data_IF_970182334596
#
_entry.id   IF_970182334596
#
_cell.length_a   1.000
_cell.length_b   1.000
_cell.length_c   1.000
_cell.angle_alpha   90.00
_cell.angle_beta   90.00
_cell.angle_gamma   90.00
#
_symmetry.space_group_name_H-M   'P 1'
#
loop_
_entity.id
_entity.type
_entity.pdbx_description
1 polymer ?
#
# COMPACT_ATOMS: atom_id res chain seq x y z
N UNK A 1 -22.59 17.91 12.17
CA UNK A 1 -21.59 16.67 12.37
C UNK A 1 -20.93 16.34 11.17
N UNK A 2 -19.82 16.79 11.50
CA UNK A 2 -18.53 16.35 10.33
C UNK A 2 -18.58 15.28 9.76
N UNK A 3 -18.73 14.75 10.04
CA UNK A 3 -18.48 12.88 9.23
C UNK A 3 -19.29 12.58 8.54
N UNK A 4 -21.05 13.10 8.57
CA UNK A 4 -21.58 13.07 8.09
C UNK A 4 -21.96 14.02 6.92
N UNK A 5 -21.06 15.65 7.11
CA UNK A 5 -20.83 16.15 5.97
C UNK A 5 -19.73 15.42 4.86
N UNK A 6 -18.88 14.96 5.37
CA UNK A 6 -17.75 14.30 4.40
C UNK A 6 -18.08 13.32 4.03
N UNK A 7 -19.01 12.54 4.36
CA UNK A 7 -19.68 11.25 3.67
C UNK A 7 -20.09 11.95 2.43
N UNK A 8 -21.15 13.14 2.61
CA UNK A 8 -21.89 13.51 1.65
C UNK A 8 -20.95 14.19 0.41
N UNK A 9 -19.82 14.89 0.73
CA UNK A 9 -19.05 15.67 -0.13
C UNK A 9 -18.33 14.26 -0.80
N UNK A 10 -17.79 13.37 0.06
CA UNK A 10 -17.36 12.05 -0.92
C UNK A 10 -18.38 11.42 -2.03
N UNK A 11 -20.05 11.19 -1.21
CA UNK A 11 -20.60 10.56 -2.30
C UNK A 11 -20.81 11.34 -3.55
N UNK A 12 -20.59 12.79 -3.17
CA UNK A 12 -21.12 13.93 -4.54
C UNK A 12 -19.86 13.49 -5.60
N UNK A 13 -19.10 13.66 -5.09
CA UNK A 13 -17.15 13.71 -6.27
C UNK A 13 -16.42 12.57 -5.95
N UNK A 14 -16.62 11.58 -5.64
CA UNK A 14 -16.00 10.39 -5.46
C UNK A 14 -16.56 9.81 -6.38
N UNK A 15 -15.87 9.71 -7.58
CA UNK A 15 -16.42 8.47 -9.03
C UNK A 15 -16.45 7.75 -8.78
N UNK A 16 -17.35 6.45 -8.72
CA UNK A 16 -17.51 5.27 -8.54
C UNK A 16 -16.15 4.32 -9.89
N UNK A 17 -15.98 4.78 -11.00
CA UNK A 17 -14.81 4.33 -12.21
C UNK A 17 -13.67 4.91 -11.69
N UNK A 18 -13.21 6.11 -10.84
CA UNK A 18 -12.06 5.85 -9.94
C UNK A 18 -11.65 5.00 -9.36
N UNK A 19 -12.47 4.88 -8.02
CA UNK A 19 -12.25 4.07 -6.89
C UNK A 19 -12.00 2.51 -8.08
N UNK A 20 -12.72 2.05 -8.96
CA UNK A 20 -12.45 0.40 -9.52
C UNK A 20 -10.91 0.91 -10.32
N UNK A 21 -10.85 2.00 -10.81
CA UNK A 21 -9.12 1.95 -11.57
C UNK A 21 -8.22 2.09 -10.67
N UNK A 22 -8.02 2.53 -9.44
CA UNK A 22 -7.71 2.51 -8.58
C UNK A 22 -7.25 0.86 -7.79
N UNK A 23 -8.42 0.59 -7.37
CA UNK A 23 -8.35 -1.24 -6.86
C UNK A 23 -7.40 -2.14 -8.51
N UNK A 24 -7.83 -1.21 -9.44
CA UNK A 24 -7.36 -2.37 -10.49
C UNK A 24 -5.83 -2.24 -10.22
N UNK A 25 -5.74 -0.98 -10.19
CA UNK A 25 -3.87 0.35 -10.24
C UNK A 25 -3.24 -1.28 -9.20
N UNK A 26 -3.86 -1.23 -8.08
CA UNK A 26 -3.30 -1.42 -6.92
C UNK A 26 -2.94 -3.18 -6.92
N UNK A 27 -4.11 -3.72 -7.63
CA UNK A 27 -3.73 -5.04 -7.79
C UNK A 27 -2.72 -5.49 -8.79
N UNK A 28 -2.67 -4.59 -10.26
CA UNK A 28 -1.57 -5.03 -11.12
C UNK A 28 0.20 -4.30 -10.39
N UNK A 29 -0.28 -3.65 -9.75
CA UNK A 29 1.21 -3.38 -8.60
C UNK A 29 1.89 -4.42 -8.54
N UNK A 30 3.53 -4.25 -8.82
CA UNK A 30 4.86 -4.96 -8.70
C UNK A 30 5.89 -4.20 -8.52
N UNK A 31 6.29 -4.49 -7.34
CA UNK A 31 7.84 -3.41 -7.26
C UNK A 31 8.86 -4.21 -8.16
N UNK A 32 9.03 -5.24 -8.77
CA UNK A 32 9.53 -5.54 -9.59
C UNK A 32 11.37 -5.30 -9.36
N UNK A 33 11.85 -4.38 -10.12
CA UNK A 33 13.39 -4.18 -10.29
C UNK A 33 13.30 -2.73 -9.61
N UNK A 34 11.84 -2.30 -9.31
CA UNK A 34 12.16 -0.55 -8.47
C UNK A 34 12.22 -0.49 -7.17
N UNK A 35 13.27 0.54 -6.98
CA UNK A 35 13.38 0.47 -5.04
C UNK A 35 12.53 0.59 -4.13
N UNK A 36 12.30 0.09 -3.47
CA UNK A 36 11.61 -0.79 -2.32
C UNK A 36 10.63 1.03 -1.95
N UNK A 37 11.36 1.95 -1.99
CA UNK A 37 11.16 2.93 -1.45
C UNK A 37 10.19 4.06 -1.93
N UNK A 38 10.85 4.15 -3.36
CA UNK A 38 9.67 4.65 -4.93
C UNK A 38 8.40 3.89 -4.89
N UNK A 39 8.70 2.34 -5.31
CA UNK A 39 7.59 1.66 -4.59
C UNK A 39 6.71 2.33 -3.86
N UNK A 40 7.11 1.60 -2.72
CA UNK A 40 6.06 2.37 -1.49
C UNK A 40 5.63 3.72 -1.70
N UNK A 41 6.33 4.63 -1.77
CA UNK A 41 5.59 6.26 -2.25
C UNK A 41 4.58 5.85 -3.09
N UNK A 42 4.55 5.21 -4.48
CA UNK A 42 3.70 4.81 -5.70
C UNK A 42 2.44 4.13 -4.83
N UNK A 43 2.09 3.55 -4.02
CA UNK A 43 1.68 2.47 -3.35
C UNK A 43 0.84 3.29 -2.69
N UNK A 44 1.53 3.93 -1.65
CA UNK A 44 0.31 5.29 -0.88
C UNK A 44 -0.07 6.20 -1.37
N UNK A 45 0.51 6.80 -2.61
CA UNK A 45 -0.64 7.77 -3.33
C UNK A 45 -1.45 7.00 -4.13
N UNK A 46 -2.11 6.00 -4.35
CA UNK A 46 -3.12 4.64 -4.89
C UNK A 46 -4.02 4.58 -3.78
N UNK A 47 -3.45 4.11 -2.56
CA UNK A 47 -4.15 3.84 -1.25
C UNK A 47 -4.63 4.70 -0.80
N UNK A 48 -4.00 6.03 -0.67
CA UNK A 48 -4.90 7.26 -0.53
C UNK A 48 -6.40 7.42 -0.80
N UNK A 49 -6.13 6.87 -2.23
CA UNK A 49 -7.07 7.45 -3.05
C UNK A 49 -8.68 6.12 -2.75
N UNK A 50 -8.43 4.88 -1.85
CA UNK A 50 -9.01 4.11 -1.43
C UNK A 50 -9.44 4.35 0.04
N UNK A 51 -9.46 5.36 0.56
CA UNK A 51 -9.43 5.80 1.79
C UNK A 51 -11.10 4.35 2.83
N UNK A 52 -11.38 4.14 1.88
CA UNK A 52 -12.86 3.41 2.61
C UNK A 52 -12.60 1.52 2.79
N UNK A 53 -11.06 1.91 2.32
CA UNK A 53 -10.47 0.21 2.33
C UNK A 53 -9.80 -0.03 3.39
N UNK A 54 -10.52 -1.19 4.21
CA UNK A 54 -9.40 -1.25 5.74
C UNK A 54 -8.09 -1.76 5.43
N UNK A 55 -6.92 -1.30 6.30
CA UNK A 55 -5.49 -1.67 6.28
C UNK A 55 -4.99 -3.02 5.93
N UNK A 56 -6.10 -3.66 6.44
CA UNK A 56 -5.51 -5.67 6.57
C UNK A 56 -5.58 -5.85 4.45
N UNK A 57 -6.49 -5.32 4.08
CA UNK A 57 -6.58 -5.23 2.70
C UNK A 57 -5.34 -4.53 1.60
N UNK A 58 -5.39 -3.28 1.95
CA UNK A 58 -3.90 -2.74 1.95
C UNK A 58 -2.39 -3.80 1.92
N UNK A 59 -2.66 -3.97 3.37
CA UNK A 59 -1.58 -5.07 3.65
C UNK A 59 -1.16 -5.71 2.98
N UNK A 60 -2.53 -6.56 2.44
CA UNK A 60 -2.74 -7.76 1.78
C UNK A 60 -2.04 -7.93 0.23
N UNK A 61 -2.44 -6.46 -0.51
CA UNK A 61 -2.34 -6.28 -1.89
C UNK A 61 -0.49 -5.80 -1.76
N UNK A 62 -0.10 -4.69 -0.80
CA UNK A 62 1.08 -4.81 -0.50
C UNK A 62 2.17 -6.03 -0.56
N UNK A 63 2.03 -6.84 0.41
CA UNK A 63 2.44 -8.60 0.46
C UNK A 63 2.66 -8.93 -0.60
N UNK A 64 1.22 -9.01 -1.29
CA UNK A 64 1.79 -9.73 -2.61
C UNK A 64 1.79 -9.05 -3.59
N UNK A 65 2.53 -7.44 -3.65
CA UNK A 65 3.24 -6.70 -4.81
C UNK A 65 5.41 -6.67 -4.36
N UNK A 66 5.29 -6.70 -3.24
CA UNK A 66 6.39 -6.34 -3.07
C UNK A 66 7.64 -7.39 -3.39
N UNK A 67 8.54 -7.65 -2.88
CA UNK A 67 9.80 -8.56 -3.53
C UNK A 67 9.56 -9.59 -2.70
N UNK A 68 9.28 -10.73 -3.22
CA UNK A 68 9.54 -11.93 -2.13
C UNK A 68 10.77 -12.16 -1.17
N UNK A 69 12.04 -11.87 -1.95
CA UNK A 69 12.78 -11.91 -0.45
C UNK A 69 12.77 -11.10 0.29
N UNK A 70 12.12 -9.56 -0.14
CA UNK A 70 12.24 -8.35 1.30
C UNK A 70 10.58 -9.26 2.31
N UNK A 71 9.99 -9.30 1.63
CA UNK A 71 8.93 -9.87 2.35
C UNK A 71 8.92 -10.85 3.18
N UNK A 72 9.82 -12.14 2.78
CA UNK A 72 10.34 -13.02 3.74
C UNK A 72 11.37 -12.65 4.80
N UNK A 73 12.10 -11.80 4.70
CA UNK A 73 12.63 -11.16 5.74
C UNK A 73 11.75 -10.07 6.65
N UNK A 74 10.97 -9.56 5.95
CA UNK A 74 10.11 -9.18 6.83
C UNK A 74 9.18 -9.79 7.88
N UNK A 75 8.69 -10.94 7.29
CA UNK A 75 8.15 -12.50 8.02
C UNK A 75 8.99 -12.94 9.26
N UNK A 76 9.87 -12.89 8.54
CA UNK A 76 11.49 -13.46 9.76
C UNK A 76 11.34 -12.61 10.94
N UNK A 77 11.25 -11.54 10.70
CA UNK A 77 11.67 -10.47 11.62
C UNK A 77 10.26 -10.15 12.47
N UNK A 78 8.81 -10.41 12.19
CA UNK A 78 7.62 -10.49 13.12
C UNK A 78 7.22 -9.16 12.84
N UNK A 79 7.33 -8.76 11.40
CA UNK A 79 6.25 -7.13 11.49
C UNK A 79 4.86 -7.37 12.24
N UNK A 80 4.53 -6.25 12.71
CA UNK A 80 3.34 -6.18 13.02
C UNK A 80 2.35 -6.00 11.72
N UNK A 81 1.33 -6.63 12.28
CA UNK A 81 -0.20 -6.66 11.56
C UNK A 81 -0.43 -4.96 10.21
N UNK A 82 0.57 -3.69 10.84
CA UNK A 82 0.23 -2.90 10.51
C UNK A 82 0.74 -2.20 9.48
N UNK A 83 0.19 -1.52 8.02
CA UNK A 83 0.61 -1.44 7.06
C UNK A 83 1.43 -0.25 7.03
N UNK A 84 1.78 0.43 8.04
CA UNK A 84 3.45 1.80 8.18
C UNK A 84 3.88 1.12 8.52
N UNK A 85 4.34 -0.33 9.12
CA UNK A 85 5.22 -1.04 9.75
C UNK A 85 6.02 -1.82 8.93
N UNK A 86 4.93 -2.09 8.25
CA UNK A 86 5.32 -2.77 6.84
C UNK A 86 6.00 -1.99 5.37
N UNK A 87 5.29 -0.77 5.42
CA UNK A 87 6.33 0.12 4.61
C UNK A 87 7.55 0.67 5.33
N UNK A 88 7.63 1.06 6.75
CA UNK A 88 9.22 0.83 7.31
C UNK A 88 10.68 0.35 7.30
N UNK A 89 9.89 -1.35 7.45
CA UNK A 89 10.62 -2.38 7.51
C UNK A 89 11.15 -2.67 6.20
N UNK A 90 10.23 -2.83 5.30
CA UNK A 90 10.16 -3.21 4.07
C UNK A 90 11.29 -2.70 3.62
N UNK A 91 11.41 -0.82 3.69
CA UNK A 91 12.61 0.30 3.27
C UNK A 91 13.98 -0.21 3.33
N UNK A 92 14.22 -0.89 5.36
CA UNK A 92 15.22 -1.14 5.58
C UNK A 92 15.63 -1.95 5.60
N UNK A 93 15.28 -3.08 5.39
CA UNK A 93 15.18 -4.13 4.89
C UNK A 93 15.83 -4.37 3.51
N UNK A 94 15.22 -3.92 2.41
CA UNK A 94 15.64 -3.68 1.03
C UNK A 94 17.01 -2.94 1.02
N UNK A 95 17.34 -2.23 2.15
CA UNK A 95 18.82 -1.52 1.72
C UNK A 95 19.78 -2.68 2.54
N UNK A 96 19.54 -3.99 3.23
CA UNK A 96 20.56 -4.58 3.66
C UNK A 96 20.53 -5.70 2.48
N UNK A 97 19.40 -6.16 2.13
CA UNK A 97 19.55 -7.27 1.01
C UNK A 97 19.75 -6.76 -0.42
N UNK A 98 19.18 -5.19 -1.17
CA UNK A 98 19.51 -4.66 -2.78
C UNK A 98 20.40 -3.40 -1.91
N UNK A 99 21.67 -3.04 -1.91
CA UNK A 99 22.54 -2.03 -1.90
C UNK A 99 22.53 -2.00 -3.27
N UNK A 100 22.05 -0.64 -3.76
CA UNK A 100 22.04 0.18 -5.07
C UNK A 100 22.99 0.97 -4.75
#
# INVERSE_FOLDING_TARGET
DADAFVKQLRARFEDPDRVGENENKLREMKQGNQPIRDFVWDFRQIAGNLMHWPDRILLRYFKEAINPEVRKACGIRGVPEQLQDWYAMSIALDREINPH
#
